data_IF_848222412039
#
_entry.id   IF_848222412039
#
_cell.length_a   1.000
_cell.length_b   1.000
_cell.length_c   1.000
_cell.angle_alpha   90.00
_cell.angle_beta   90.00
_cell.angle_gamma   90.00
#
_symmetry.space_group_name_H-M   'P 1'
#
loop_
_entity.id
_entity.type
_entity.pdbx_description
1 polymer ?
#
# COMPACT_ATOMS: atom_id res chain seq x y z
N UNK A 1 20.71 12.26 8.76
CA UNK A 1 21.26 11.23 8.11
C UNK A 1 20.25 10.57 7.60
N UNK A 2 20.64 9.84 6.02
CA UNK A 2 19.32 9.19 5.41
C UNK A 2 18.36 8.33 5.79
N UNK A 3 19.33 7.83 6.83
CA UNK A 3 18.97 6.35 7.66
C UNK A 3 17.69 7.03 8.84
N UNK A 4 17.55 8.15 8.90
CA UNK A 4 16.28 8.66 9.96
C UNK A 4 14.98 9.18 9.16
N UNK A 5 14.90 8.92 7.73
CA UNK A 5 13.83 9.12 7.09
C UNK A 5 12.91 7.99 6.39
N UNK A 6 11.67 7.80 6.31
CA UNK A 6 11.23 6.77 6.29
C UNK A 6 11.79 6.05 4.76
N UNK A 7 11.53 4.98 4.52
CA UNK A 7 12.02 4.70 3.14
C UNK A 7 11.35 4.42 2.03
N UNK A 8 11.70 5.30 0.86
CA UNK A 8 11.03 5.46 -0.21
C UNK A 8 9.78 4.13 -0.61
N UNK A 9 10.58 2.81 -0.56
CA UNK A 9 9.84 1.80 -0.97
C UNK A 9 10.41 0.48 0.11
N UNK A 10 9.04 0.36 0.46
CA UNK A 10 9.11 -1.06 1.32
C UNK A 10 8.19 -2.27 0.82
N UNK A 11 8.85 -3.35 0.97
CA UNK A 11 8.09 -4.54 0.13
C UNK A 11 8.46 -5.51 0.69
N UNK A 12 7.18 -6.22 0.90
CA UNK A 12 7.21 -7.63 0.96
C UNK A 12 7.43 -8.80 0.27
N UNK A 13 7.89 -9.59 0.54
CA UNK A 13 8.28 -10.89 -0.34
C UNK A 13 7.76 -11.40 -1.32
N UNK A 14 7.47 -10.55 -2.34
CA UNK A 14 6.66 -11.18 -3.34
C UNK A 14 5.98 -12.29 -3.63
N UNK A 15 7.42 -13.58 -4.37
CA UNK A 15 6.96 -14.76 -4.26
C UNK A 15 6.48 -15.78 -3.17
N UNK A 16 6.37 -15.13 -1.69
CA UNK A 16 6.19 -16.21 -0.79
C UNK A 16 4.80 -15.53 -0.57
N UNK A 17 4.71 -14.28 -0.73
CA UNK A 17 3.39 -13.95 -0.69
C UNK A 17 2.42 -15.27 -1.34
N UNK A 18 2.55 -15.61 -2.69
CA UNK A 18 1.66 -16.77 -3.02
C UNK A 18 1.73 -17.79 -2.71
N UNK A 19 2.88 -18.18 -2.03
CA UNK A 19 2.98 -19.36 -1.76
C UNK A 19 2.58 -19.89 -0.78
N UNK A 20 2.36 -18.77 0.77
CA UNK A 20 2.63 -18.86 2.43
C UNK A 20 0.63 -18.49 2.51
N UNK A 21 -0.04 -17.92 1.49
CA UNK A 21 -1.11 -17.33 1.91
C UNK A 21 -2.76 -19.05 1.68
N UNK A 22 -3.64 -18.69 2.57
CA UNK A 22 -4.19 -19.59 2.99
C UNK A 22 -5.99 -19.35 2.45
N UNK A 23 -5.97 -18.16 1.74
CA UNK A 23 -7.16 -17.80 1.04
C UNK A 23 -6.93 -16.96 -0.49
N UNK A 24 -7.71 -17.00 -1.76
CA UNK A 24 -7.26 -16.02 -2.24
C UNK A 24 -7.09 -14.48 -1.91
N UNK A 25 -7.32 -13.69 -0.94
CA UNK A 25 -7.33 -12.51 -0.48
C UNK A 25 -5.73 -12.69 -0.22
N UNK A 26 -5.44 -13.68 0.88
CA UNK A 26 -4.36 -13.70 2.09
C UNK A 26 -3.23 -13.68 0.69
N UNK A 27 -3.45 -14.29 -0.43
CA UNK A 27 -2.86 -14.73 -1.49
C UNK A 27 -2.26 -13.50 -2.33
N UNK A 28 -2.91 -12.34 -2.43
CA UNK A 28 -3.17 -11.42 -3.19
C UNK A 28 -1.80 -10.19 -2.63
N UNK A 29 -1.19 -10.02 -3.54
CA UNK A 29 0.18 -8.91 -3.24
C UNK A 29 -0.71 -7.62 -3.93
N UNK A 30 -0.30 -6.18 -3.86
CA UNK A 30 -0.68 -5.27 -3.56
C UNK A 30 0.80 -4.14 -4.12
N UNK A 31 0.61 -3.62 -4.71
CA UNK A 31 1.05 -2.27 -4.69
C UNK A 31 0.13 -1.31 -4.41
N UNK A 32 0.91 -0.33 -3.18
CA UNK A 32 0.09 1.03 -2.62
C UNK A 32 0.89 1.87 -2.63
N UNK A 33 0.54 2.84 -3.13
CA UNK A 33 1.20 4.05 -2.87
C UNK A 33 0.68 4.79 -1.77
N UNK A 34 1.74 5.86 -1.08
CA UNK A 34 1.04 6.15 0.42
C UNK A 34 1.51 7.92 0.50
N UNK A 35 1.06 8.56 0.95
CA UNK A 35 1.64 10.02 1.54
C UNK A 35 0.97 10.05 2.95
N UNK A 36 2.55 10.74 3.63
CA UNK A 36 2.38 11.05 5.01
C UNK A 36 1.84 12.55 5.15
N UNK A 37 1.01 11.92 6.53
CA UNK A 37 -0.19 13.34 6.79
C UNK A 37 1.04 14.12 7.56
N UNK A 38 0.87 15.45 7.19
CA UNK A 38 1.57 16.14 7.87
C UNK A 38 0.79 16.34 9.66
N UNK A 39 2.52 16.69 10.04
CA UNK A 39 1.99 16.85 11.41
C UNK A 39 3.13 17.40 12.28
N UNK A 40 3.12 18.72 12.68
CA UNK A 40 3.77 20.01 13.14
C UNK A 40 4.45 19.38 14.69
N UNK A 41 3.89 18.50 15.23
CA UNK A 41 4.37 18.19 16.63
C UNK A 41 4.68 17.37 16.23
N UNK A 42 5.65 16.09 15.65
CA UNK A 42 6.37 15.43 15.17
C UNK A 42 7.80 15.89 14.50
N UNK A 43 8.67 15.51 15.23
CA UNK A 43 10.25 16.11 14.75
C UNK A 43 10.47 15.32 13.46
N UNK A 44 10.25 13.97 13.14
CA UNK A 44 10.42 13.41 11.65
C UNK A 44 9.65 14.05 10.74
N UNK A 45 8.35 14.74 11.08
CA UNK A 45 7.94 15.46 10.05
C UNK A 45 8.79 16.52 9.51
N UNK A 46 9.23 17.09 10.56
CA UNK A 46 10.26 18.59 10.28
C UNK A 46 11.25 18.38 9.52
N UNK A 47 12.02 16.96 9.97
CA UNK A 47 12.96 16.74 9.02
C UNK A 47 11.99 16.08 7.11
N UNK A 48 11.16 15.44 7.51
CA UNK A 48 10.67 15.14 6.12
C UNK A 48 10.64 16.50 5.25
N UNK A 49 10.05 17.52 5.85
CA UNK A 49 9.55 19.05 4.44
C UNK A 49 11.07 19.31 4.61
N UNK A 50 12.28 19.43 5.88
CA UNK A 50 13.17 19.90 5.33
C UNK A 50 14.25 19.46 3.96
N UNK A 51 14.08 18.18 4.19
CA UNK A 51 14.54 17.04 3.32
C UNK A 51 14.03 17.39 1.91
N UNK A 52 12.60 16.95 1.69
CA UNK A 52 11.84 17.44 0.84
C UNK A 52 12.17 18.71 0.03
N UNK A 53 12.42 20.01 0.47
CA UNK A 53 13.03 21.55 0.25
C UNK A 53 14.13 21.36 -0.93
N UNK A 54 14.54 20.67 -0.61
CA UNK A 54 16.10 20.70 -1.74
C UNK A 54 15.30 20.00 -2.94
N UNK A 55 15.27 20.74 -4.18
CA UNK A 55 14.81 19.91 -5.41
C UNK A 55 15.00 18.44 -6.12
N UNK A 56 16.14 18.53 -5.72
CA UNK A 56 17.05 17.10 -6.19
C UNK A 56 16.60 15.84 -4.92
N UNK A 57 16.34 15.97 -4.40
CA UNK A 57 16.00 15.01 -3.32
C UNK A 57 14.63 14.37 -3.94
N UNK A 58 14.09 13.09 -3.74
CA UNK A 58 13.13 12.41 -3.27
C UNK A 58 12.42 12.85 -2.20
N UNK A 59 10.83 12.51 -2.61
CA UNK A 59 9.73 13.15 -1.67
C UNK A 59 9.52 12.31 -0.62
N UNK A 60 9.99 11.98 0.36
CA UNK A 60 10.01 10.95 1.69
C UNK A 60 9.33 11.44 2.38
N UNK A 61 7.73 12.04 1.56
CA UNK A 61 6.52 11.92 2.37
C UNK A 61 5.52 11.15 1.23
N UNK A 62 6.22 10.78 0.19
CA UNK A 62 5.80 9.89 -0.87
C UNK A 62 6.12 8.71 -0.79
N UNK A 63 5.63 7.61 -0.31
CA UNK A 63 6.02 6.62 0.04
C UNK A 63 5.23 5.07 -0.99
N UNK A 64 5.94 3.81 -1.39
CA UNK A 64 5.87 2.67 -2.07
C UNK A 64 5.49 1.50 -1.08
N UNK A 65 4.83 0.99 -1.15
CA UNK A 65 4.33 -0.63 -0.71
C UNK A 65 4.12 -1.70 -0.88
N UNK A 66 4.53 -2.49 -0.73
CA UNK A 66 4.40 -4.02 -1.32
C UNK A 66 4.16 -4.34 -0.47
N UNK A 67 2.87 -5.57 -0.83
CA UNK A 67 1.60 -5.44 0.74
C UNK A 67 1.46 -6.90 0.54
N UNK A 68 2.02 -7.86 0.75
CA UNK A 68 0.89 -9.47 1.09
C UNK A 68 -0.51 -9.21 1.56
N UNK A 69 -1.12 -9.13 1.11
CA UNK A 69 -2.38 -8.79 2.17
C UNK A 69 -2.98 -9.99 3.35
N UNK A 70 -2.11 -11.16 2.94
CA UNK A 70 -2.15 -12.09 4.72
C UNK A 70 -1.57 -10.77 5.44
N UNK A 71 -0.92 -10.42 5.71
CA UNK A 71 -0.44 -9.15 6.67
C UNK A 71 -1.04 -8.62 7.57
N UNK A 72 -2.25 -7.92 6.61
CA UNK A 72 -3.75 -7.43 6.54
C UNK A 72 -4.60 -7.95 7.12
N UNK A 73 -4.82 -9.64 7.26
CA UNK A 73 -6.03 -10.25 7.40
C UNK A 73 -6.71 -9.90 8.81
N UNK A 74 -6.06 -9.26 9.65
CA UNK A 74 -6.72 -9.28 11.03
C UNK A 74 -7.67 -8.10 11.14
N UNK A 75 -7.83 -6.62 10.51
CA UNK A 75 -8.30 -5.56 10.16
C UNK A 75 -9.65 -5.99 9.08
N UNK A 76 -9.69 -7.00 8.28
CA UNK A 76 -10.58 -7.66 7.41
C UNK A 76 -12.25 -7.29 8.03
N UNK A 77 -12.10 -7.06 9.01
CA UNK A 77 -13.82 -7.18 9.97
C UNK A 77 -13.58 -5.63 10.68
N UNK A 78 -13.27 -4.84 10.15
CA UNK A 78 -12.84 -3.43 11.32
C UNK A 78 -14.05 -2.72 10.57
N UNK A 79 -14.77 -2.44 11.25
CA UNK A 79 -16.33 -1.28 10.90
C UNK A 79 -15.76 -0.43 10.20
N UNK A 80 -16.81 0.16 9.12
CA UNK A 80 -15.68 1.04 8.39
C UNK A 80 -15.98 2.55 9.69
N UNK A 81 -14.77 2.83 9.50
CA UNK A 81 -14.20 4.24 10.15
C UNK A 81 -14.82 4.86 9.76
N UNK A 82 -15.25 5.57 9.83
CA UNK A 82 -15.74 6.86 8.87
C UNK A 82 -14.65 8.33 8.68
N UNK A 83 -13.83 8.02 8.36
CA UNK A 83 -13.07 9.54 8.08
C UNK A 83 -12.40 8.98 6.49
N UNK A 84 -12.63 10.69 5.38
CA UNK A 84 -11.95 10.79 4.08
C UNK A 84 -10.19 10.40 4.25
N UNK A 85 -10.38 8.98 4.17
CA UNK A 85 -8.43 9.22 3.73
C UNK A 85 -8.67 9.40 2.11
N UNK A 86 -9.02 9.51 1.42
CA UNK A 86 -9.00 9.74 -0.21
C UNK A 86 -7.98 10.25 -0.66
N UNK A 87 -6.58 9.93 -1.30
CA UNK A 87 -5.88 10.45 -1.71
C UNK A 87 -6.39 10.60 -3.64
N UNK A 88 -6.68 11.77 -3.21
CA UNK A 88 -7.22 12.13 -4.70
C UNK A 88 -6.39 13.48 -5.33
N UNK A 89 -5.20 12.87 -5.79
CA UNK A 89 -4.19 13.87 -6.84
C UNK A 89 -4.33 13.56 -8.09
N UNK A 90 -2.96 14.43 -8.84
CA UNK A 90 -2.98 13.82 -10.38
C UNK A 90 -2.00 12.18 -10.18
N UNK A 91 -1.30 12.16 -8.72
CA UNK A 91 -0.21 10.51 -9.04
C UNK A 91 -1.58 9.59 -9.35
N UNK A 92 -2.47 9.76 -8.07
CA UNK A 92 -3.64 8.76 -8.09
C UNK A 92 -4.72 8.45 -9.24
N UNK A 93 -4.78 9.69 -10.03
CA UNK A 93 -5.32 9.64 -11.10
C UNK A 93 -5.00 9.30 -11.94
N UNK A 94 -3.68 9.59 -12.68
CA UNK A 94 -3.14 8.51 -13.27
C UNK A 94 -3.23 6.99 -13.16
N UNK A 95 -2.86 6.76 -11.69
CA UNK A 95 -3.38 5.28 -11.37
C UNK A 95 -4.27 4.47 -11.67
N UNK A 96 -5.32 5.26 -11.19
CA UNK A 96 -7.06 5.45 -11.98
C UNK A 96 -7.14 4.89 -13.05
N UNK A 97 -6.47 5.91 -14.08
CA UNK A 97 -5.87 5.61 -15.61
C UNK A 97 -5.55 4.32 -15.76
N UNK A 98 -4.51 3.98 -15.60
CA UNK A 98 -3.97 2.74 -16.36
C UNK A 98 -3.88 1.75 -15.44
N UNK A 99 -4.27 1.43 -14.12
CA UNK A 99 -4.47 0.18 -13.67
C UNK A 99 -6.22 -0.07 -13.21
N UNK A 100 -6.62 -0.41 -14.04
CA UNK A 100 -8.07 -1.00 -14.41
C UNK A 100 -8.84 -2.19 -14.27
N UNK A 101 -7.80 -3.12 -13.81
CA UNK A 101 -7.47 -4.59 -13.95
C UNK A 101 -9.62 -5.20 -13.07
N UNK A 102 -10.36 -5.72 -13.30
CA UNK A 102 -11.62 -6.29 -12.38
C UNK A 102 -10.61 -6.12 -10.88
N UNK A 103 -9.66 -7.03 -10.25
CA UNK A 103 -8.58 -7.09 -9.43
C UNK A 103 -8.44 -5.44 -8.79
N UNK A 104 -7.60 -4.79 -9.92
CA UNK A 104 -8.19 -3.14 -8.64
C UNK A 104 -8.85 -2.37 -8.08
N UNK A 105 -10.08 -2.87 -9.48
CA UNK A 105 -11.13 -2.34 -9.09
C UNK A 105 -11.90 -3.20 -7.22
N UNK A 106 -11.43 -4.22 -7.42
CA UNK A 106 -12.31 -4.75 -6.06
C UNK A 106 -11.39 -4.21 -4.90
N UNK A 107 -9.96 -4.20 -5.40
CA UNK A 107 -9.29 -3.84 -3.99
C UNK A 107 -9.61 -2.66 -3.65
N UNK A 108 -9.51 -1.64 -4.52
CA UNK A 108 -9.79 -0.33 -4.47
C UNK A 108 -11.38 0.17 -3.27
N UNK A 109 -12.20 -0.76 -4.16
CA UNK A 109 -13.79 -0.61 -3.50
C UNK A 109 -13.73 -1.43 -2.24
N UNK A 110 -13.07 -2.33 -2.06
CA UNK A 110 -13.49 -3.39 -0.82
C UNK A 110 -12.74 -3.81 -0.05
N UNK A 111 -11.17 -3.23 -0.01
CA UNK A 111 -10.25 -3.53 0.65
C UNK A 111 -9.37 -2.47 1.24
N UNK A 112 -9.26 -1.46 0.24
CA UNK A 112 -8.73 0.00 0.85
C UNK A 112 -8.57 0.58 2.18
N UNK A 113 -10.20 0.20 2.83
CA UNK A 113 -9.90 0.62 4.47
C UNK A 113 -8.82 -0.37 5.02
N UNK A 114 -8.66 -1.38 4.79
CA UNK A 114 -8.31 -2.58 5.61
C UNK A 114 -6.31 -2.54 5.35
N UNK A 115 -6.38 -2.09 4.20
CA UNK A 115 -4.49 -1.22 3.59
C UNK A 115 -4.58 -0.40 4.77
N UNK A 116 -5.28 0.66 5.08
CA UNK A 116 -5.44 1.49 5.30
C UNK A 116 -4.91 1.71 6.32
N UNK A 117 -5.95 1.04 7.55
CA UNK A 117 -5.66 0.55 9.05
C UNK A 117 -4.28 -0.64 8.97
N UNK A 118 -3.98 -1.40 8.62
CA UNK A 118 -3.07 -2.12 8.93
C UNK A 118 -1.62 -1.40 8.51
N UNK A 119 -1.33 -0.47 7.26
CA UNK A 119 -0.52 -0.19 6.92
C UNK A 119 0.04 1.44 8.22
N UNK A 120 -1.30 1.89 8.09
CA UNK A 120 -1.36 2.87 9.47
C UNK A 120 -0.68 2.45 11.10
N UNK A 121 -1.56 1.40 11.39
CA UNK A 121 -1.27 0.46 12.44
C UNK A 121 0.54 0.56 12.58
N UNK A 122 1.10 0.14 11.87
CA UNK A 122 2.81 -0.26 11.37
C UNK A 122 3.43 0.77 11.38
N UNK A 123 3.16 2.10 10.98
CA UNK A 123 3.85 2.86 10.40
C UNK A 123 3.74 4.14 11.93
N UNK A 124 1.95 4.53 11.84
CA UNK A 124 2.59 5.11 13.46
C UNK A 124 3.06 4.57 14.77
N UNK A 125 2.81 3.25 14.84
CA UNK A 125 4.11 2.69 16.17
C UNK A 125 5.03 2.70 15.93
N UNK A 126 5.75 3.11 14.58
CA UNK A 126 7.49 3.01 14.22
C UNK A 126 7.63 4.55 14.33
N UNK A 127 7.15 5.44 13.47
CA UNK A 127 7.26 6.61 13.42
C UNK A 127 6.56 8.06 13.75
N UNK A 128 5.15 7.67 14.73
CA UNK A 128 4.29 8.59 14.91
C UNK A 128 3.75 9.48 14.53
N UNK A 129 3.69 9.20 12.43
CA UNK A 129 2.97 9.50 11.90
C UNK A 129 2.03 8.99 11.43
N UNK A 130 0.90 9.43 10.90
CA UNK A 130 0.00 8.56 9.64
C UNK A 130 0.34 8.53 8.49
N UNK A 131 -0.82 7.83 7.36
CA UNK A 131 -0.47 7.79 5.89
C UNK A 131 -2.11 8.02 5.50
N UNK A 132 -1.73 8.13 4.24
CA UNK A 132 -3.26 7.94 3.33
C UNK A 132 -3.00 6.77 2.72
N UNK A 133 -3.34 5.90 2.00
CA UNK A 133 -2.94 5.16 1.20
C UNK A 133 -3.77 4.76 -0.11
N UNK A 134 -3.18 4.41 -1.16
CA UNK A 134 -3.86 4.17 -2.16
C UNK A 134 -3.80 3.07 -2.96
N UNK A 135 -4.41 2.03 -3.33
CA UNK A 135 -4.06 1.13 -4.06
C UNK A 135 -3.27 0.99 -5.54
N UNK A 136 -2.57 1.09 -5.46
CA UNK A 136 -1.64 1.30 -7.26
C UNK A 136 -2.45 0.00 -8.08
N UNK A 137 -2.02 -1.38 -8.32
CA UNK A 137 -2.46 -2.68 -8.95
C UNK A 137 -2.39 -3.33 -7.40
N UNK A 138 -2.79 -4.59 -7.99
CA UNK A 138 -3.18 -6.04 -7.25
C UNK A 138 -2.91 -7.33 -8.43
N UNK A 139 -2.23 -8.04 -7.67
CA UNK A 139 -1.91 -9.38 -8.27
C UNK A 139 -2.55 -10.48 -6.93
N UNK A 140 -3.25 -11.90 -7.74
CA UNK A 140 -3.53 -12.68 -7.47
C UNK A 140 -2.51 -13.77 -8.45
N UNK A 141 -2.59 -15.03 -7.35
CA UNK A 141 -1.70 -15.97 -7.92
C UNK A 141 -2.29 -16.72 -9.06
N UNK A 142 -1.74 -16.97 -10.22
CA UNK A 142 -2.36 -17.03 -11.28
C UNK A 142 -2.57 -18.09 -11.33
N UNK A 143 -4.39 -18.85 -11.63
CA UNK A 143 -4.46 -19.93 -11.45
C UNK A 143 -3.47 -20.93 -12.07
N UNK A 144 -3.54 -22.25 -11.47
CA UNK A 144 -2.60 -23.00 -12.38
C UNK A 144 -3.42 -23.65 -13.44
N UNK A 145 -3.42 -22.87 -14.48
CA UNK A 145 -4.14 -23.36 -15.70
C UNK A 145 -3.32 -25.05 -16.33
N UNK A 146 -3.46 -25.84 -15.46
CA UNK A 146 -3.24 -27.39 -15.60
C UNK A 146 -2.94 -27.40 -17.05
N UNK A 147 -1.74 -27.89 -17.54
CA UNK A 147 -1.51 -27.68 -18.73
C UNK A 147 -1.50 -29.36 -19.25
N UNK A 148 -2.80 -30.04 -18.72
CA UNK A 148 -4.10 -31.00 -18.76
C UNK A 148 -4.69 -31.25 -20.27
N UNK A 149 -5.01 -29.56 -20.75
CA UNK A 149 -6.07 -29.39 -21.47
C UNK A 149 -5.63 -29.06 -23.05
N UNK A 150 -4.05 -29.25 -23.05
CA UNK A 150 -3.20 -29.32 -24.77
C UNK A 150 -2.98 -30.53 -25.13
N UNK A 151 -3.43 -31.51 -25.02
CA UNK A 151 -3.56 -32.95 -25.34
C UNK A 151 -4.55 -33.20 -26.26
N UNK A 152 -5.54 -32.76 -27.63
CA UNK A 152 -6.50 -33.67 -27.79
C UNK A 152 -6.01 -33.19 -29.14
#
# INVERSE_FOLDING_TARGET
SRNELPPLYSFDDYDACFVNGTSELASTYCMVYAEIQANDSVELWHKIETHNAYRFNYKNDRLYFGLCLSRCMQFVNESPANDNFTLNNEITQYFEMVHKYPLDLEMRSSYSQMIQECLNEEFERKYHLKLNTFVEYCERRPEQVSLKEKGK
#
